data_IF_853162386101
#
_entry.id   IF_853162386101
#
_cell.length_a   1.000
_cell.length_b   1.000
_cell.length_c   1.000
_cell.angle_alpha   90.00
_cell.angle_beta   90.00
_cell.angle_gamma   90.00
#
_symmetry.space_group_name_H-M   'P 1'
#
loop_
_entity.id
_entity.type
_entity.pdbx_description
1 polymer ?
#
# COMPACT_ATOMS: atom_id res chain seq x y z
N UNK A 1 -19.98 1.69 -32.31
CA UNK A 1 -19.89 3.29 -32.85
C UNK A 1 -20.79 2.97 -34.49
N UNK A 2 -21.66 4.09 -34.51
CA UNK A 2 -22.45 4.39 -35.65
C UNK A 2 -21.03 5.52 -36.45
N UNK A 3 -21.03 5.11 -38.09
CA UNK A 3 -20.81 6.41 -38.83
C UNK A 3 -22.03 6.39 -40.06
N UNK A 4 -22.01 7.51 -40.42
CA UNK A 4 -23.17 8.06 -41.34
C UNK A 4 -21.96 8.56 -42.79
N UNK A 5 -22.63 7.90 -43.66
CA UNK A 5 -21.42 8.93 -44.91
C UNK A 5 -22.96 9.08 -46.07
N UNK A 6 -23.16 10.42 -46.03
CA UNK A 6 -24.25 10.81 -47.13
C UNK A 6 -24.21 10.86 -48.88
N UNK A 7 -25.00 10.02 -49.36
CA UNK A 7 -25.25 9.65 -50.54
C UNK A 7 -24.32 11.68 -51.61
N UNK A 8 -24.11 10.81 -52.49
CA UNK A 8 -23.26 11.79 -53.38
C UNK A 8 -21.63 12.07 -53.63
N UNK A 9 -21.38 11.19 -53.00
CA UNK A 9 -19.40 11.48 -53.37
C UNK A 9 -19.32 10.49 -54.66
N UNK A 10 -18.93 10.94 -55.13
CA UNK A 10 -18.23 10.92 -56.65
C UNK A 10 -16.66 9.90 -56.53
N UNK A 11 -16.09 10.08 -55.36
CA UNK A 11 -14.57 9.36 -55.58
C UNK A 11 -14.72 8.07 -55.06
N UNK A 12 -14.05 7.00 -55.52
CA UNK A 12 -13.89 6.00 -55.23
C UNK A 12 -12.64 5.92 -53.70
N UNK A 13 -12.86 6.14 -52.48
CA UNK A 13 -12.13 5.97 -51.18
C UNK A 13 -12.25 4.40 -50.92
N UNK A 14 -11.08 3.90 -51.31
CA UNK A 14 -10.15 2.46 -51.04
C UNK A 14 -9.04 2.87 -49.78
N UNK A 15 -9.61 2.42 -48.56
CA UNK A 15 -7.94 2.40 -47.44
C UNK A 15 -8.57 0.94 -47.30
N UNK A 16 -7.11 0.43 -47.09
CA UNK A 16 -7.12 -1.18 -46.72
C UNK A 16 -7.19 -0.64 -44.87
N UNK A 17 -6.89 0.33 -44.21
CA UNK A 17 -7.30 0.65 -43.33
C UNK A 17 -8.57 1.33 -42.65
N UNK A 18 -9.74 1.33 -41.72
CA UNK A 18 -10.51 1.76 -41.19
C UNK A 18 -10.44 3.49 -41.13
N UNK A 19 -11.60 4.09 -40.80
CA UNK A 19 -10.92 5.61 -40.75
C UNK A 19 -10.77 5.83 -39.41
N UNK A 20 -9.64 6.85 -38.79
CA UNK A 20 -9.26 6.70 -37.60
C UNK A 20 -10.29 7.35 -36.37
N UNK A 21 -10.84 6.28 -35.58
CA UNK A 21 -11.96 7.05 -34.86
C UNK A 21 -11.71 6.95 -33.11
N UNK A 22 -11.61 8.29 -32.90
CA UNK A 22 -10.89 8.74 -31.77
C UNK A 22 -11.39 8.03 -30.60
N UNK A 23 -10.18 7.28 -29.71
CA UNK A 23 -10.55 6.44 -28.89
C UNK A 23 -11.43 7.03 -27.62
N UNK A 24 -12.23 8.68 -27.52
CA UNK A 24 -12.25 9.28 -26.66
C UNK A 24 -14.14 8.86 -26.44
N UNK A 25 -14.63 8.14 -27.06
CA UNK A 25 -16.28 8.14 -26.91
C UNK A 25 -16.41 6.89 -26.36
N UNK A 26 -15.27 5.79 -26.39
CA UNK A 26 -15.79 4.99 -25.36
C UNK A 26 -14.95 4.97 -24.24
N UNK A 27 -13.67 5.30 -24.23
CA UNK A 27 -12.70 5.77 -23.05
C UNK A 27 -13.87 6.39 -21.61
N UNK A 28 -14.36 8.01 -22.29
CA UNK A 28 -15.28 8.66 -21.78
C UNK A 28 -16.83 7.67 -21.41
N UNK A 29 -16.85 6.85 -22.18
CA UNK A 29 -18.14 5.65 -20.79
C UNK A 29 -17.95 5.29 -20.28
N UNK A 30 -16.47 4.13 -20.36
CA UNK A 30 -15.92 3.60 -19.49
C UNK A 30 -15.49 3.97 -18.07
N UNK A 31 -14.79 5.41 -17.71
CA UNK A 31 -14.69 6.53 -16.66
C UNK A 31 -16.05 6.96 -17.08
N UNK A 32 -17.14 7.19 -17.36
CA UNK A 32 -18.38 7.91 -16.23
C UNK A 32 -18.56 7.37 -14.77
N UNK A 33 -18.51 6.04 -14.64
CA UNK A 33 -18.51 6.27 -13.19
C UNK A 33 -17.62 6.76 -12.26
N UNK A 34 -16.94 7.51 -12.87
CA UNK A 34 -15.77 8.42 -12.10
C UNK A 34 -16.54 9.75 -11.45
N UNK A 35 -16.93 9.93 -10.34
CA UNK A 35 -17.36 11.10 -9.94
C UNK A 35 -16.88 12.76 -10.12
N UNK A 36 -15.65 12.40 -9.47
CA UNK A 36 -14.22 13.09 -9.25
C UNK A 36 -14.21 13.52 -11.18
N UNK A 37 -14.18 14.67 -11.02
CA UNK A 37 -13.28 15.32 -12.58
C UNK A 37 -12.25 15.38 -12.64
N UNK A 38 -10.89 15.50 -11.56
CA UNK A 38 -9.76 15.44 -11.43
C UNK A 38 -9.56 14.29 -11.67
N UNK A 39 -9.95 13.07 -10.97
CA UNK A 39 -9.67 12.29 -10.85
C UNK A 39 -10.11 11.33 -11.91
N UNK A 40 -10.72 12.16 -13.01
CA UNK A 40 -10.92 11.12 -13.58
C UNK A 40 -10.32 11.35 -15.15
N UNK A 41 -9.72 12.70 -15.34
CA UNK A 41 -8.66 13.07 -16.02
C UNK A 41 -7.39 12.31 -15.46
N UNK A 42 -7.21 12.39 -14.60
CA UNK A 42 -5.92 11.37 -13.96
C UNK A 42 -5.79 10.32 -14.26
N UNK A 43 -6.76 9.28 -14.07
CA UNK A 43 -6.74 7.86 -14.46
C UNK A 43 -6.81 8.05 -16.12
N UNK A 44 -7.59 8.12 -16.92
CA UNK A 44 -7.36 8.61 -17.91
C UNK A 44 -6.33 8.74 -18.45
N UNK A 45 -5.59 9.41 -18.18
CA UNK A 45 -4.02 9.55 -18.33
C UNK A 45 -3.42 8.48 -18.46
N UNK A 46 -3.48 7.74 -16.83
CA UNK A 46 -3.13 6.35 -16.76
C UNK A 46 -3.01 4.98 -17.41
N UNK A 47 -4.58 5.09 -17.81
CA UNK A 47 -5.50 3.91 -18.77
C UNK A 47 -4.60 4.35 -20.57
N UNK A 48 -4.70 5.60 -20.67
CA UNK A 48 -3.93 6.10 -22.16
C UNK A 48 -2.21 5.06 -22.13
N UNK A 49 -1.95 5.23 -21.17
CA UNK A 49 -0.44 5.06 -21.06
C UNK A 49 0.07 3.48 -20.95
N UNK A 50 -1.57 2.62 -20.37
CA UNK A 50 -0.98 1.27 -20.11
C UNK A 50 -1.96 0.45 -21.58
N UNK A 51 -2.46 1.17 -22.34
CA UNK A 51 -3.48 0.34 -23.67
C UNK A 51 -2.43 0.49 -24.78
N UNK A 52 -2.59 -1.04 -25.28
CA UNK A 52 -1.74 -1.01 -26.38
C UNK A 52 -1.86 -0.04 -27.49
N UNK A 53 -0.99 0.06 -28.49
CA UNK A 53 -1.40 1.32 -29.83
C UNK A 53 -2.66 0.65 -30.33
N UNK A 54 -2.72 -0.50 -30.55
CA UNK A 54 -4.14 -1.30 -30.84
C UNK A 54 -4.94 -1.56 -30.32
N UNK A 55 -4.97 -0.78 -29.40
CA UNK A 55 -6.49 -1.21 -28.42
C UNK A 55 -7.43 -0.80 -29.07
N UNK A 56 -7.84 0.48 -29.74
CA UNK A 56 -9.05 0.54 -30.42
C UNK A 56 -8.82 0.68 -31.80
N UNK A 57 -8.49 -0.07 -31.97
CA UNK A 57 -8.71 -1.29 -33.55
C UNK A 57 -10.37 -1.69 -33.65
N UNK A 58 -10.95 -0.66 -34.30
CA UNK A 58 -12.23 -0.89 -34.74
C UNK A 58 -12.56 -1.99 -35.72
N UNK A 59 -13.55 -2.72 -35.56
CA UNK A 59 -13.68 -4.08 -37.05
C UNK A 59 -14.80 -3.10 -37.36
N UNK A 60 -15.43 -3.39 -38.97
CA UNK A 60 -16.45 -3.30 -39.24
C UNK A 60 -17.44 -4.28 -38.92
N UNK A 61 -18.59 -4.50 -38.76
CA UNK A 61 -18.96 -5.42 -37.83
C UNK A 61 -20.47 -5.63 -39.38
N UNK A 62 -20.92 -4.59 -39.84
CA UNK A 62 -22.19 -4.86 -40.63
C UNK A 62 -22.01 -3.12 -41.15
N UNK A 63 -22.91 -3.40 -42.60
CA UNK A 63 -23.41 -1.66 -43.30
C UNK A 63 -24.99 -1.51 -43.60
N UNK A 64 -25.96 -0.83 -43.40
CA UNK A 64 -26.80 -0.53 -44.30
C UNK A 64 -26.31 0.26 -45.08
N UNK A 65 -27.32 0.41 -46.36
CA UNK A 65 -26.68 1.24 -47.15
C UNK A 65 -28.44 1.63 -47.79
N UNK A 66 -28.82 2.88 -48.10
CA UNK A 66 -29.82 3.29 -48.35
C UNK A 66 -29.82 4.86 -49.83
N UNK A 67 -30.66 4.61 -50.16
CA UNK A 67 -30.77 6.46 -51.39
C UNK A 67 -30.05 7.19 -50.69
N UNK A 68 -30.06 8.06 -49.28
CA UNK A 68 -29.93 8.84 -48.60
C UNK A 68 -28.47 8.95 -48.18
N UNK A 69 -27.81 7.44 -47.18
CA UNK A 69 -26.82 7.38 -46.49
C UNK A 69 -26.32 6.02 -46.61
N UNK A 70 -24.92 5.72 -46.61
CA UNK A 70 -24.48 4.87 -45.82
C UNK A 70 -24.38 4.71 -44.01
N UNK A 71 -24.95 3.36 -43.64
CA UNK A 71 -24.31 3.65 -42.12
C UNK A 71 -23.34 2.64 -41.57
N UNK A 72 -22.77 2.42 -41.37
CA UNK A 72 -21.62 1.71 -41.12
C UNK A 72 -21.49 1.48 -39.63
N UNK A 73 -21.84 -0.06 -39.37
CA UNK A 73 -21.44 -0.31 -37.91
C UNK A 73 -20.10 -1.31 -37.37
N UNK A 74 -19.73 -0.73 -36.29
CA UNK A 74 -18.03 -1.11 -36.10
C UNK A 74 -18.18 -1.74 -34.29
N UNK A 75 -17.70 -2.45 -34.20
CA UNK A 75 -16.76 -3.10 -32.87
C UNK A 75 -15.61 -3.30 -32.62
N UNK A 76 -15.29 -2.72 -31.08
CA UNK A 76 -13.94 -3.14 -31.05
C UNK A 76 -13.75 -4.32 -29.65
N UNK A 77 -12.62 -4.55 -29.16
CA UNK A 77 -13.07 -5.78 -27.97
C UNK A 77 -12.44 -5.00 -26.77
N UNK A 78 -14.08 -4.51 -26.31
CA UNK A 78 -13.80 -4.01 -25.10
C UNK A 78 -13.66 -5.09 -23.97
N UNK A 79 -13.70 -6.52 -24.00
CA UNK A 79 -12.84 -7.31 -23.36
C UNK A 79 -12.16 -6.96 -22.81
N UNK A 80 -10.84 -6.94 -23.84
CA UNK A 80 -9.50 -6.63 -23.86
C UNK A 80 -8.95 -5.66 -23.15
N UNK A 81 -9.55 -4.48 -23.60
CA UNK A 81 -9.97 -3.32 -22.89
C UNK A 81 -10.50 -3.12 -21.62
N UNK A 82 -10.97 -3.70 -21.15
CA UNK A 82 -11.86 -4.04 -19.82
C UNK A 82 -10.84 -4.39 -19.01
N UNK A 83 -10.10 -5.71 -19.27
CA UNK A 83 -9.14 -6.31 -18.37
C UNK A 83 -7.85 -5.56 -18.17
N UNK A 84 -7.41 -4.32 -19.07
CA UNK A 84 -6.87 -3.57 -18.25
C UNK A 84 -7.20 -1.97 -17.74
N UNK A 85 -8.30 -1.51 -18.12
CA UNK A 85 -9.15 -0.55 -17.11
C UNK A 85 -9.53 -1.02 -16.53
N UNK A 86 -10.30 -2.25 -15.70
CA UNK A 86 -11.00 -2.50 -14.10
C UNK A 86 -9.58 -3.00 -13.32
N UNK A 87 -8.78 -3.37 -13.34
CA UNK A 87 -7.82 -3.07 -12.25
C UNK A 87 -7.66 -1.50 -11.76
N UNK A 88 -7.53 -1.03 -12.91
CA UNK A 88 -7.22 0.51 -12.15
C UNK A 88 -7.77 1.49 -11.82
N UNK A 89 -9.45 1.15 -12.63
CA UNK A 89 -10.62 1.39 -11.73
C UNK A 89 -10.56 0.91 -10.19
N UNK A 90 -10.61 -0.42 -9.87
CA UNK A 90 -10.59 -0.80 -8.30
C UNK A 90 -9.87 0.03 -7.89
N UNK A 91 -8.29 0.08 -8.39
CA UNK A 91 -7.27 0.61 -7.63
C UNK A 91 -7.73 2.28 -6.94
N UNK A 92 -8.54 2.94 -7.32
CA UNK A 92 -7.90 4.27 -7.92
C UNK A 92 -9.80 4.84 -6.96
N UNK A 93 -10.59 4.23 -7.87
CA UNK A 93 -11.66 4.33 -7.34
C UNK A 93 -12.81 3.55 -6.28
N UNK A 94 -12.24 1.92 -5.95
CA UNK A 94 -12.71 1.38 -4.96
C UNK A 94 -11.22 0.99 -3.93
N UNK A 95 -10.35 1.33 -3.16
CA UNK A 95 -9.32 1.37 -2.81
C UNK A 95 -9.41 0.19 -1.37
N UNK A 96 -10.95 0.09 -1.32
CA UNK A 96 -11.61 -0.83 -0.34
C UNK A 96 -11.55 -2.19 -0.92
N UNK A 97 -11.86 -2.08 -2.25
CA UNK A 97 -11.88 -3.84 -2.92
C UNK A 97 -10.56 -4.61 -3.47
N UNK A 98 -9.42 -3.76 -3.87
CA UNK A 98 -8.34 -3.97 -3.63
C UNK A 98 -8.16 -4.50 -1.97
N UNK A 99 -7.70 -5.81 -1.88
CA UNK A 99 -7.50 -6.72 -0.75
C UNK A 99 -5.55 -5.81 -0.60
N UNK A 100 -5.25 -4.72 -0.62
CA UNK A 100 -4.21 -4.36 0.06
C UNK A 100 -4.00 -4.84 1.51
N UNK A 101 -3.39 -6.07 1.31
CA UNK A 101 -3.45 -6.78 3.26
C UNK A 101 -3.62 -5.33 4.43
N UNK A 102 -4.67 -5.09 4.74
CA UNK A 102 -5.27 -4.45 5.59
C UNK A 102 -4.15 -3.87 6.53
N UNK A 103 -4.02 -2.63 6.34
CA UNK A 103 -2.88 -1.86 7.42
C UNK A 103 -3.29 -2.42 8.89
N UNK A 104 -4.14 -2.39 9.04
CA UNK A 104 -5.20 -2.92 10.31
C UNK A 104 -5.56 -4.30 10.18
N UNK A 105 -5.64 -4.74 11.48
CA UNK A 105 -6.58 -6.12 12.21
C UNK A 105 -7.60 -6.34 11.41
N UNK A 106 -8.17 -7.65 11.23
CA UNK A 106 -8.80 -8.02 10.25
C UNK A 106 -9.97 -7.97 11.63
N UNK A 107 -9.76 -8.75 12.78
CA UNK A 107 -10.56 -8.71 14.02
C UNK A 107 -10.15 -7.78 15.00
N UNK A 108 -10.98 -7.23 15.37
CA UNK A 108 -11.50 -5.97 16.69
C UNK A 108 -11.21 -6.35 17.67
N UNK A 109 -10.92 -7.77 18.28
CA UNK A 109 -11.02 -7.90 19.51
C UNK A 109 -9.17 -8.43 19.96
N UNK A 110 -8.88 -8.53 20.60
CA UNK A 110 -7.59 -9.13 21.66
C UNK A 110 -7.78 -10.35 21.03
N UNK A 111 -6.48 -11.20 20.58
CA UNK A 111 -6.57 -12.50 20.56
C UNK A 111 -6.75 -13.17 21.84
N UNK A 112 -7.21 -14.38 21.48
CA UNK A 112 -7.67 -15.39 22.45
C UNK A 112 -6.05 -15.61 23.40
N UNK A 113 -5.88 -16.56 25.13
CA UNK A 113 -4.63 -17.25 24.71
C UNK A 113 -4.49 -18.53 23.99
N UNK A 114 -5.52 -19.60 23.51
CA UNK A 114 -5.52 -20.55 22.54
C UNK A 114 -4.86 -19.90 21.11
N UNK A 115 -5.13 -18.90 20.82
CA UNK A 115 -4.93 -18.47 19.76
C UNK A 115 -2.91 -17.89 19.94
N UNK A 116 -2.86 -17.28 20.88
CA UNK A 116 -0.93 -16.90 21.52
C UNK A 116 -0.36 -18.64 21.62
N UNK A 117 -0.76 -19.47 21.78
CA UNK A 117 -0.12 -20.33 21.95
C UNK A 117 0.47 -21.07 20.57
N UNK A 118 -0.21 -20.78 19.30
CA UNK A 118 0.23 -21.12 18.22
C UNK A 118 1.20 -20.26 17.73
N UNK A 119 1.43 -18.94 18.79
CA UNK A 119 2.34 -18.35 18.23
C UNK A 119 3.73 -18.98 18.48
N UNK A 120 4.54 -18.68 17.53
CA UNK A 120 6.62 -18.82 17.33
C UNK A 120 6.95 -17.88 17.08
N UNK A 121 7.91 -17.48 18.07
CA UNK A 121 8.95 -16.13 17.51
C UNK A 121 10.03 -17.37 17.90
N UNK A 122 11.09 -16.93 17.00
CA UNK A 122 12.81 -17.59 17.40
C UNK A 122 13.16 -16.08 18.23
N UNK A 123 14.18 -16.47 18.90
CA UNK A 123 15.03 -15.48 19.72
C UNK A 123 15.75 -14.77 18.91
N UNK A 124 15.48 -13.38 19.49
CA UNK A 124 16.07 -12.47 18.68
C UNK A 124 18.00 -12.25 18.70
N UNK A 125 18.33 -12.95 19.78
CA UNK A 125 20.10 -12.94 20.08
C UNK A 125 20.40 -14.17 20.95
N UNK A 126 20.57 -15.23 20.34
CA UNK A 126 20.98 -16.72 21.35
C UNK A 126 21.67 -16.10 22.80
N UNK A 127 22.80 -15.14 22.65
CA UNK A 127 23.86 -15.16 23.43
C UNK A 127 22.59 -14.97 25.07
N UNK A 128 22.00 -14.02 24.71
CA UNK A 128 20.72 -13.55 25.75
C UNK A 128 20.25 -14.69 26.37
N UNK A 129 20.21 -14.50 27.86
CA UNK A 129 19.24 -15.37 28.50
C UNK A 129 17.97 -14.65 28.60
N UNK A 130 16.25 -15.15 28.08
CA UNK A 130 15.13 -14.87 28.39
C UNK A 130 14.90 -13.94 29.62
N UNK A 131 14.67 -12.70 29.27
CA UNK A 131 14.66 -11.87 30.56
C UNK A 131 13.43 -12.47 31.71
N UNK A 132 14.02 -12.40 33.09
CA UNK A 132 13.19 -12.68 33.89
C UNK A 132 12.55 -11.51 35.24
N UNK A 133 13.31 -10.51 35.02
CA UNK A 133 13.17 -9.18 35.77
C UNK A 133 11.61 -8.10 34.98
N UNK A 134 10.94 -7.90 36.24
CA UNK A 134 9.79 -7.67 35.51
C UNK A 134 9.71 -6.44 34.95
N UNK A 135 11.04 -5.53 35.31
CA UNK A 135 11.29 -4.04 34.82
C UNK A 135 11.84 -4.41 33.40
N UNK A 136 11.98 -5.13 32.78
CA UNK A 136 12.79 -5.79 31.40
C UNK A 136 11.30 -5.82 30.85
N UNK A 137 10.30 -6.40 31.14
CA UNK A 137 9.14 -6.85 30.36
C UNK A 137 8.00 -6.18 30.06
N UNK A 138 7.19 -6.08 29.03
CA UNK A 138 6.05 -5.27 28.90
C UNK A 138 4.90 -5.06 30.39
N UNK A 139 4.78 -4.04 29.65
CA UNK A 139 3.61 -3.45 30.98
C UNK A 139 4.59 -2.77 31.89
N UNK A 140 6.24 -3.27 32.39
CA UNK A 140 6.55 -2.55 33.77
C UNK A 140 6.44 -0.73 33.20
N UNK A 141 6.54 -0.23 34.35
CA UNK A 141 6.22 1.00 34.70
C UNK A 141 7.93 1.92 34.14
N UNK A 142 7.58 2.66 33.39
CA UNK A 142 8.91 3.77 33.25
C UNK A 142 8.71 5.13 34.01
N UNK A 143 9.12 5.42 34.75
CA UNK A 143 8.24 6.73 36.12
C UNK A 143 8.88 7.76 35.68
N UNK A 144 10.53 7.78 35.19
CA UNK A 144 11.29 8.93 34.80
C UNK A 144 10.47 9.75 33.13
N UNK A 145 10.13 9.23 32.58
CA UNK A 145 9.48 8.90 30.77
C UNK A 145 7.85 9.33 31.31
N UNK A 146 7.12 8.95 32.52
CA UNK A 146 6.03 8.66 32.58
C UNK A 146 5.09 7.93 31.48
N UNK A 147 5.65 7.00 31.31
CA UNK A 147 5.46 5.86 30.06
C UNK A 147 5.20 4.44 30.62
N UNK A 148 4.84 3.18 30.17
CA UNK A 148 4.65 1.88 30.09
C UNK A 148 5.75 1.36 28.96
N UNK A 149 6.50 0.09 29.73
CA UNK A 149 7.42 -0.68 28.75
C UNK A 149 6.27 -1.01 27.69
N UNK A 150 6.56 -1.20 26.40
CA UNK A 150 6.01 -1.68 25.62
C UNK A 150 6.82 -2.75 24.62
N UNK A 151 7.51 -3.35 25.53
CA UNK A 151 8.54 -4.61 24.76
C UNK A 151 9.46 -5.48 25.36
N UNK A 152 10.20 -6.32 25.49
CA UNK A 152 10.90 -6.84 26.09
C UNK A 152 12.65 -6.72 25.83
N UNK A 153 13.25 -6.06 27.11
CA UNK A 153 14.32 -5.74 26.82
C UNK A 153 15.47 -7.06 27.18
N UNK A 154 16.49 -7.52 26.63
CA UNK A 154 17.27 -8.26 26.43
C UNK A 154 18.91 -7.48 26.53
N UNK A 155 19.25 -8.16 27.58
CA UNK A 155 20.84 -7.57 27.99
C UNK A 155 21.90 -7.92 27.27
N UNK A 156 22.63 -7.42 26.42
CA UNK A 156 23.71 -7.69 25.42
C UNK A 156 24.54 -6.95 25.63
N UNK A 157 25.87 -7.37 25.07
CA UNK A 157 26.91 -6.46 24.96
C UNK A 157 27.19 -5.33 23.32
N UNK A 158 27.19 -4.73 22.91
CA UNK A 158 27.38 -3.63 22.12
C UNK A 158 27.94 -4.20 20.81
N UNK A 159 26.91 -3.98 19.90
CA UNK A 159 27.54 -4.63 18.06
C UNK A 159 27.01 -6.32 18.30
N UNK A 160 26.11 -6.76 19.40
CA UNK A 160 25.79 -7.99 19.35
C UNK A 160 24.69 -8.52 18.12
N UNK A 161 24.93 -9.09 17.30
CA UNK A 161 24.02 -9.35 16.22
C UNK A 161 22.58 -10.05 16.74
N UNK A 162 21.99 -9.32 16.25
CA UNK A 162 20.24 -9.51 16.21
C UNK A 162 19.74 -9.96 15.03
N UNK A 163 18.65 -10.89 15.24
CA UNK A 163 18.07 -11.90 14.32
C UNK A 163 16.21 -11.44 14.02
N UNK A 164 15.97 -11.14 13.30
CA UNK A 164 14.20 -11.52 12.94
C UNK A 164 13.92 -12.68 13.87
N UNK A 165 12.46 -11.95 14.79
CA UNK A 165 12.40 -13.11 15.36
C UNK A 165 11.21 -13.97 14.26
N UNK A 166 10.60 -13.47 13.76
CA UNK A 166 10.05 -14.77 12.15
C UNK A 166 10.49 -13.66 11.03
N UNK A 167 10.28 -13.80 9.84
CA UNK A 167 9.94 -13.55 8.31
C UNK A 167 9.39 -12.76 8.21
N UNK A 168 9.42 -11.92 7.40
CA UNK A 168 8.98 -10.57 7.54
C UNK A 168 9.63 -9.49 5.83
N UNK A 169 8.87 -8.70 6.17
CA UNK A 169 9.37 -7.25 5.22
C UNK A 169 9.70 -6.02 5.88
N UNK A 170 10.99 -5.18 5.93
CA UNK A 170 11.51 -4.82 6.65
C UNK A 170 10.52 -3.06 6.07
N UNK A 171 9.82 -2.58 7.07
CA UNK A 171 9.05 -1.34 6.07
C UNK A 171 9.63 0.17 6.68
N UNK A 172 10.84 -0.03 7.83
CA UNK A 172 11.55 0.82 8.23
C UNK A 172 12.52 0.62 8.60
N UNK A 173 14.08 1.33 8.09
CA UNK A 173 15.23 1.03 8.73
C UNK A 173 15.89 2.29 8.86
N UNK A 174 16.33 2.98 10.30
CA UNK A 174 16.70 4.16 10.74
C UNK A 174 18.44 3.75 10.34
N UNK A 175 19.05 3.78 9.40
CA UNK A 175 20.21 3.78 8.96
C UNK A 175 21.04 4.95 9.40
N UNK A 176 20.54 6.14 8.81
CA UNK A 176 21.17 7.26 9.64
C UNK A 176 20.56 7.85 10.81
N UNK A 177 20.66 6.99 11.92
CA UNK A 177 19.85 7.90 13.13
C UNK A 177 21.16 8.29 13.54
N UNK A 178 20.88 9.60 14.14
CA UNK A 178 21.72 10.69 15.12
C UNK A 178 21.22 11.11 16.51
N UNK A 179 22.06 10.56 17.43
CA UNK A 179 21.25 10.26 18.83
C UNK A 179 21.12 11.77 19.18
N UNK A 180 20.20 12.45 19.65
CA UNK A 180 20.02 13.63 20.23
C UNK A 180 20.84 13.80 21.41
N UNK A 181 21.34 15.45 21.59
CA UNK A 181 22.08 15.42 22.78
C UNK A 181 21.47 15.18 24.10
N UNK A 182 22.27 14.81 25.06
CA UNK A 182 21.80 14.63 26.52
C UNK A 182 20.90 15.55 26.53
N UNK A 183 21.08 17.12 27.38
CA UNK A 183 20.39 18.19 27.46
C UNK A 183 19.02 18.13 26.98
N UNK A 184 18.84 17.75 25.74
CA UNK A 184 17.66 17.90 24.38
C UNK A 184 17.02 16.70 25.25
N UNK A 185 17.50 15.11 25.37
CA UNK A 185 16.69 14.08 25.58
C UNK A 185 16.48 14.15 27.11
N UNK A 186 17.16 15.39 28.18
CA UNK A 186 16.49 15.11 29.46
C UNK A 186 15.42 16.77 29.52
N UNK A 187 15.42 17.23 28.41
CA UNK A 187 14.38 18.45 28.34
C UNK A 187 13.01 17.98 27.95
N UNK A 188 12.72 16.85 26.55
CA UNK A 188 12.29 15.93 26.46
C UNK A 188 11.40 15.30 27.86
N UNK A 189 11.99 15.03 28.51
CA UNK A 189 11.61 13.76 29.44
C UNK A 189 10.91 15.09 30.42
N UNK A 190 11.44 15.96 30.80
CA UNK A 190 11.09 16.73 31.69
C UNK A 190 9.53 17.50 31.50
N UNK A 191 9.46 17.25 29.79
CA UNK A 191 8.22 18.17 29.52
C UNK A 191 7.30 16.77 29.43
N UNK A 192 7.67 15.29 29.38
CA UNK A 192 6.65 13.91 29.49
C UNK A 192 6.28 14.22 30.84
N UNK A 193 7.13 14.55 32.12
CA UNK A 193 7.02 15.08 33.31
C UNK A 193 5.62 15.71 33.22
N UNK A 194 5.38 16.93 32.87
CA UNK A 194 4.44 18.29 32.70
C UNK A 194 3.49 17.48 32.07
N UNK A 195 3.23 16.69 30.79
CA UNK A 195 2.31 16.23 30.42
C UNK A 195 1.53 15.07 31.01
N UNK A 196 2.45 14.02 31.93
CA UNK A 196 1.82 13.34 32.69
C UNK A 196 1.96 11.87 31.52
N UNK A 197 2.07 12.07 30.22
CA UNK A 197 2.33 11.05 29.84
C UNK A 197 3.63 11.38 28.16
N UNK A 198 4.15 9.89 27.50
CA UNK A 198 5.09 10.31 26.57
C UNK A 198 4.86 10.43 25.24
N UNK A 199 4.34 11.26 24.58
CA UNK A 199 3.92 11.48 23.22
C UNK A 199 4.58 10.19 22.74
N UNK A 200 3.65 9.94 21.37
CA UNK A 200 4.30 8.62 20.38
C UNK A 200 5.42 9.30 19.65
N UNK A 201 5.44 10.21 19.12
CA UNK A 201 7.04 10.72 18.03
C UNK A 201 7.97 10.64 19.03
N UNK A 202 7.94 11.22 20.59
CA UNK A 202 9.08 11.44 21.78
C UNK A 202 9.04 10.00 21.41
N UNK A 203 8.54 8.98 21.97
CA UNK A 203 9.17 7.55 22.16
C UNK A 203 9.50 6.81 20.90
N UNK A 204 8.71 6.73 19.50
CA UNK A 204 9.29 6.40 18.66
C UNK A 204 10.63 6.75 17.54
N UNK A 205 10.77 8.61 17.90
CA UNK A 205 11.42 8.96 16.95
C UNK A 205 12.80 9.40 18.05
N UNK A 206 13.03 9.36 19.26
CA UNK A 206 13.92 9.67 19.92
C UNK A 206 14.10 8.70 20.87
N UNK A 207 13.16 7.80 21.65
CA UNK A 207 13.25 7.09 22.49
C UNK A 207 13.73 5.67 22.18
N UNK A 208 13.40 5.39 21.22
CA UNK A 208 13.75 3.56 20.49
C UNK A 208 15.09 4.05 20.13
N UNK A 209 15.96 4.92 20.07
CA UNK A 209 17.16 5.05 19.78
C UNK A 209 16.82 4.52 17.70
N UNK A 210 18.10 4.18 17.20
CA UNK A 210 18.15 3.76 16.06
C UNK A 210 17.55 1.92 15.79
N UNK A 211 17.06 2.06 14.79
CA UNK A 211 15.96 0.72 15.22
C UNK A 211 15.56 0.60 13.64
N UNK A 212 14.40 -0.75 13.46
CA UNK A 212 14.12 -1.71 12.45
C UNK A 212 12.94 -1.88 12.47
N UNK A 213 11.98 -1.80 11.72
CA UNK A 213 10.32 -2.29 11.58
C UNK A 213 10.41 -3.75 10.80
N UNK A 214 9.73 -4.80 11.31
CA UNK A 214 9.77 -5.79 10.22
C UNK A 214 8.10 -5.96 10.72
N UNK A 215 7.29 -5.63 9.35
CA UNK A 215 6.01 -6.45 9.48
C UNK A 215 6.02 -7.60 8.56
N UNK A 216 5.22 -8.14 9.27
CA UNK A 216 5.03 -10.30 9.71
C UNK A 216 3.55 -10.15 8.79
N UNK A 217 3.05 -9.24 8.28
CA UNK A 217 1.35 -9.27 7.65
C UNK A 217 0.44 -10.32 8.79
N UNK A 218 -0.03 -10.98 8.30
CA UNK A 218 -0.97 -11.90 8.89
C UNK A 218 -0.53 -13.62 9.51
N UNK A 219 0.60 -13.61 9.17
CA UNK A 219 1.12 -15.04 9.01
C UNK A 219 1.68 -15.94 10.56
N UNK A 220 2.06 -14.60 10.87
CA UNK A 220 2.29 -15.06 12.86
C UNK A 220 0.91 -15.14 13.87
N UNK A 221 -0.12 -14.76 13.20
CA UNK A 221 -1.74 -14.37 13.79
C UNK A 221 -2.53 -13.98 13.02
N UNK A 222 -3.33 -15.30 12.84
CA UNK A 222 -4.66 -14.96 11.49
C UNK A 222 -5.79 -14.29 12.08
N UNK A 223 -5.37 -13.24 11.11
CA UNK A 223 -6.71 -11.94 11.68
C UNK A 223 -6.03 -10.68 12.14
N UNK A 224 -4.64 -10.81 12.82
CA UNK A 224 -3.58 -9.87 13.85
C UNK A 224 -2.59 -9.48 12.63
N UNK A 225 -2.42 -8.11 12.24
CA UNK A 225 -1.50 -7.85 11.38
C UNK A 225 0.00 -7.64 12.27
N UNK A 226 0.96 -8.19 12.39
CA UNK A 226 1.95 -8.39 13.33
C UNK A 226 3.22 -7.38 12.93
N UNK A 227 3.66 -6.47 13.72
CA UNK A 227 5.05 -6.01 13.31
C UNK A 227 5.94 -6.21 14.88
N UNK A 228 7.26 -6.54 14.53
CA UNK A 228 8.25 -6.56 15.22
C UNK A 228 9.38 -4.97 15.03
N UNK A 229 9.61 -4.71 16.42
CA UNK A 229 10.94 -3.45 16.63
C UNK A 229 11.65 -3.95 17.14
N UNK A 230 13.13 -3.75 16.50
CA UNK A 230 13.95 -3.70 17.09
C UNK A 230 15.17 -2.84 17.86
N UNK A 231 15.11 -2.11 18.67
CA UNK A 231 14.97 -0.39 19.12
C UNK A 231 16.97 -0.74 19.60
N UNK A 232 17.46 0.46 19.88
CA UNK A 232 18.69 1.09 20.36
C UNK A 232 19.93 -0.13 19.89
N UNK A 233 19.54 -0.12 18.34
CA UNK A 233 20.45 -0.53 17.54
C UNK A 233 21.67 -0.06 17.52
N UNK A 234 22.74 -0.80 17.50
CA UNK A 234 24.68 0.07 17.51
C UNK A 234 24.81 0.31 15.97
N UNK A 235 24.34 -0.45 14.99
CA UNK A 235 24.05 -0.08 13.66
C UNK A 235 23.00 -0.91 12.93
N UNK A 236 22.89 -0.63 11.69
CA UNK A 236 22.43 -1.29 10.61
C UNK A 236 23.20 -1.66 9.05
N UNK A 237 23.13 -2.73 9.13
CA UNK A 237 23.95 -3.32 8.05
C UNK A 237 23.66 -3.27 7.08
#
# INVERSE_FOLDING_TARGET
MTITIPSGTAELFSSEAPPSLPPDSLLSKMLAPIVDDSLRVAIRNIVLSELPTNAFNYRLKNANVSEQSTILYYTVDTASIGEIIYPILNRYCNPESIQTSSLFNIKYTFPSIEELNYLQLMKPCDSAPIPKLSKLLPNAPRAYRNGIHRGVDFYIDWGTPIHAVADGIVIRADHNYNEVSPEFRQSLLNKTKKTGNTPSDIFEHILLGQSVYIDHGFHLLPGYRSVSIYAHLSHID
#
